data_IF_253133897746
#
_entry.id   IF_253133897746
#
_cell.length_a   1.000
_cell.length_b   1.000
_cell.length_c   1.000
_cell.angle_alpha   90.00
_cell.angle_beta   90.00
_cell.angle_gamma   90.00
#
_symmetry.space_group_name_H-M   'P 1'
#
loop_
_entity.id
_entity.type
_entity.pdbx_description
1 polymer ?
#
# COMPACT_ATOMS: atom_id res chain seq x y z
N UNK A 1 0.26 -19.84 -31.45
CA UNK A 1 -0.51 -19.08 -30.39
C UNK A 1 -0.12 -17.45 -30.56
N UNK A 2 -1.26 -16.62 -30.61
CA UNK A 2 -0.69 -15.40 -30.77
C UNK A 2 -0.27 -15.04 -28.95
N UNK A 3 0.47 -14.21 -29.16
CA UNK A 3 0.51 -13.61 -27.30
C UNK A 3 -0.05 -13.06 -26.72
N UNK A 4 -0.26 -13.09 -25.77
CA UNK A 4 -1.15 -12.61 -24.97
C UNK A 4 -1.52 -11.02 -24.79
N UNK A 5 -2.57 -10.00 -24.90
CA UNK A 5 -2.33 -9.00 -25.15
C UNK A 5 -2.62 -8.11 -24.01
N UNK A 6 -3.46 -8.82 -22.84
CA UNK A 6 -4.33 -8.34 -22.03
C UNK A 6 -3.00 -7.34 -20.97
N UNK A 7 -3.45 -6.55 -19.52
CA UNK A 7 -3.02 -6.13 -18.09
C UNK A 7 -3.32 -7.17 -17.49
N UNK A 8 -2.76 -7.42 -16.21
CA UNK A 8 -2.44 -8.03 -15.04
C UNK A 8 -2.15 -7.09 -14.53
N UNK A 9 -2.80 -6.09 -13.13
CA UNK A 9 -2.79 -5.41 -12.62
C UNK A 9 -3.04 -5.48 -10.78
N UNK A 10 -2.09 -5.40 -10.42
CA UNK A 10 -1.95 -5.66 -8.77
C UNK A 10 -1.57 -4.38 -7.80
N UNK A 11 -2.77 -4.17 -6.94
CA UNK A 11 -2.57 -2.90 -6.28
C UNK A 11 -2.63 -3.64 -4.23
N UNK A 12 -1.72 -2.87 -4.37
CA UNK A 12 -1.30 -3.11 -1.93
C UNK A 12 -2.80 -2.30 -1.51
N UNK A 13 -3.25 -1.47 -1.78
CA UNK A 13 -4.43 -1.48 -1.15
C UNK A 13 -4.80 0.01 -1.96
N UNK A 14 -6.47 0.75 -1.47
CA UNK A 14 -6.34 1.79 -2.10
C UNK A 14 -7.39 2.17 -3.42
N UNK A 15 -7.76 1.20 -3.75
CA UNK A 15 -8.11 0.78 -5.22
C UNK A 15 -9.29 1.86 -5.76
N UNK A 16 -10.07 2.08 -4.67
CA UNK A 16 -11.04 2.81 -4.94
C UNK A 16 -10.67 4.57 -4.61
N UNK A 17 -9.69 4.57 -4.16
CA UNK A 17 -9.30 6.34 -4.08
C UNK A 17 -8.60 7.14 -4.93
N UNK A 18 -8.44 8.26 -4.67
CA UNK A 18 -8.12 9.31 -5.67
C UNK A 18 -6.46 9.07 -6.09
N UNK A 19 -5.89 8.29 -5.16
CA UNK A 19 -4.22 7.87 -6.10
C UNK A 19 -4.59 6.49 -7.32
N UNK A 20 -5.33 6.35 -7.10
CA UNK A 20 -5.52 5.18 -8.16
C UNK A 20 -6.50 5.48 -9.21
N UNK A 21 -7.30 6.42 -9.36
CA UNK A 21 -8.17 7.24 -10.42
C UNK A 21 -7.44 7.31 -11.72
N UNK A 22 -6.23 8.16 -11.36
CA UNK A 22 -5.29 7.87 -13.36
C UNK A 22 -5.08 6.32 -13.75
N UNK A 23 -4.67 5.74 -12.96
CA UNK A 23 -4.07 4.46 -13.06
C UNK A 23 -5.51 3.73 -13.78
N UNK A 24 -6.57 4.08 -13.22
CA UNK A 24 -7.66 3.35 -14.07
C UNK A 24 -7.97 4.08 -15.30
N UNK A 25 -7.69 4.91 -15.24
CA UNK A 25 -8.72 5.83 -16.74
C UNK A 25 -7.41 5.29 -17.44
N UNK A 26 -6.35 5.76 -17.11
CA UNK A 26 -5.40 4.91 -18.09
C UNK A 26 -5.27 3.80 -18.27
N UNK A 27 -5.39 2.78 -18.14
CA UNK A 27 -5.80 0.92 -18.18
C UNK A 27 -7.04 0.92 -19.23
N UNK A 28 -8.50 1.70 -19.02
CA UNK A 28 -9.43 1.82 -19.64
C UNK A 28 -9.11 2.30 -20.83
N UNK A 29 -8.22 3.31 -20.91
CA UNK A 29 -8.20 4.25 -22.04
C UNK A 29 -7.12 3.43 -23.65
N UNK A 30 -6.64 2.37 -22.88
CA UNK A 30 -5.77 1.46 -23.41
C UNK A 30 -6.75 -0.23 -23.94
N UNK A 31 -7.42 -0.23 -23.47
CA UNK A 31 -8.29 -0.97 -23.76
C UNK A 31 -9.33 -1.08 -25.14
N UNK A 32 -9.72 -1.95 -26.26
CA UNK A 32 -10.61 -1.52 -27.11
C UNK A 32 -12.17 -1.44 -26.90
N UNK A 33 -12.25 -0.67 -27.93
CA UNK A 33 -13.60 0.10 -27.44
C UNK A 33 -15.03 -1.13 -28.17
N UNK A 34 -16.12 -1.39 -27.65
CA UNK A 34 -16.61 -0.98 -26.10
C UNK A 34 -15.90 -1.53 -24.36
N UNK A 35 -15.25 -0.98 -23.89
CA UNK A 35 -14.35 -1.44 -23.19
C UNK A 35 -15.58 -1.96 -21.35
N UNK A 36 -16.27 -2.40 -21.26
CA UNK A 36 -17.20 -2.81 -20.37
C UNK A 36 -16.06 -3.16 -18.94
N UNK A 37 -16.81 -2.43 -17.87
CA UNK A 37 -15.95 -2.60 -16.88
C UNK A 37 -17.17 -3.35 -16.01
N UNK A 38 -15.83 -4.33 -14.90
CA UNK A 38 -16.89 -5.05 -14.07
C UNK A 38 -16.69 -4.93 -12.87
N UNK A 39 -17.26 -4.91 -11.68
CA UNK A 39 -16.91 -5.18 -9.90
C UNK A 39 -17.13 -6.58 -10.10
N UNK A 40 -16.54 -7.37 -9.75
CA UNK A 40 -16.52 -8.71 -8.96
C UNK A 40 -16.47 -9.11 -7.38
N UNK A 41 -17.33 -9.19 -6.83
CA UNK A 41 -17.83 -9.49 -5.34
C UNK A 41 -17.75 -10.29 -4.42
N UNK A 42 -17.10 -11.53 -5.05
CA UNK A 42 -17.36 -12.44 -4.42
C UNK A 42 -16.00 -12.78 -3.40
N UNK A 43 -14.73 -11.54 -3.36
CA UNK A 43 -13.89 -11.65 -1.91
C UNK A 43 -14.92 -11.10 -0.74
N UNK A 44 -15.78 -10.36 -1.38
CA UNK A 44 -16.36 -10.02 -0.10
C UNK A 44 -17.55 -10.59 0.37
N UNK A 45 -18.07 -11.23 -0.34
CA UNK A 45 -19.31 -12.17 -0.31
C UNK A 45 -19.92 -12.58 1.15
N UNK A 46 -18.43 -13.06 1.89
CA UNK A 46 -19.33 -13.07 2.82
C UNK A 46 -19.55 -12.23 4.27
N UNK A 47 -19.74 -10.94 3.84
CA UNK A 47 -19.87 -9.73 4.48
C UNK A 47 -21.23 -9.27 3.80
N UNK A 48 -21.99 -8.88 5.42
CA UNK A 48 -23.65 -8.11 5.49
C UNK A 48 -23.97 -7.27 4.50
N UNK A 49 -22.83 -6.43 4.44
CA UNK A 49 -22.67 -5.12 3.49
C UNK A 49 -21.99 -5.66 2.25
N UNK A 50 -21.62 -6.83 1.57
CA UNK A 50 -21.55 -6.61 0.03
C UNK A 50 -21.83 -5.66 -0.68
N UNK A 51 -23.43 -5.94 -0.38
CA UNK A 51 -24.06 -4.95 -2.02
C UNK A 51 -23.72 -3.26 -1.56
N UNK A 52 -23.36 -2.79 -0.37
CA UNK A 52 -23.33 -1.58 -0.23
C UNK A 52 -21.58 -1.31 -1.11
N UNK A 53 -20.83 -2.65 -1.06
CA UNK A 53 -19.47 -2.54 -1.29
C UNK A 53 -19.32 -2.27 -2.63
N UNK A 54 -19.83 -3.15 -3.14
CA UNK A 54 -20.02 -3.04 -4.86
C UNK A 54 -20.64 -2.03 -5.25
N UNK A 55 -22.01 -1.40 -4.37
CA UNK A 55 -22.33 0.13 -4.51
C UNK A 55 -21.28 1.17 -4.94
N UNK A 56 -20.32 0.81 -3.83
CA UNK A 56 -19.52 2.11 -4.14
C UNK A 56 -18.65 1.86 -5.24
N UNK A 57 -18.20 0.68 -5.24
CA UNK A 57 -17.01 0.42 -6.49
C UNK A 57 -17.95 0.94 -7.57
N UNK A 58 -18.83 0.85 -8.06
CA UNK A 58 -19.90 1.28 -9.17
C UNK A 58 -20.11 2.92 -9.15
N UNK A 59 -20.02 3.49 -8.10
CA UNK A 59 -20.04 4.75 -8.09
C UNK A 59 -18.99 5.37 -8.45
N UNK A 60 -17.98 4.87 -7.13
CA UNK A 60 -16.75 5.48 -7.66
C UNK A 60 -16.12 5.56 -9.28
N UNK A 61 -16.45 4.35 -9.94
CA UNK A 61 -16.16 4.17 -11.44
C UNK A 61 -17.08 6.03 -12.39
N UNK A 62 -18.37 5.67 -11.85
CA UNK A 62 -19.07 6.50 -12.39
C UNK A 62 -18.90 8.05 -12.34
N UNK A 63 -18.34 8.67 -10.65
CA UNK A 63 -18.15 9.87 -10.38
C UNK A 63 -16.88 10.42 -10.50
N UNK A 64 -15.62 8.98 -10.63
CA UNK A 64 -14.02 9.40 -9.99
C UNK A 64 -13.50 9.22 -11.81
N UNK A 65 -13.63 7.89 -12.07
CA UNK A 65 -13.24 7.18 -13.30
C UNK A 65 -14.04 7.73 -14.15
N UNK A 66 -15.15 8.23 -14.30
CA UNK A 66 -15.71 8.61 -15.38
C UNK A 66 -15.90 7.56 -16.59
N UNK A 67 -16.12 6.23 -16.13
CA UNK A 67 -16.40 4.95 -16.53
C UNK A 67 -17.17 4.61 -15.93
N UNK A 68 -18.62 3.93 -16.83
CA UNK A 68 -19.46 3.12 -16.47
C UNK A 68 -19.39 1.84 -16.16
N UNK A 69 -19.35 1.21 -15.11
CA UNK A 69 -19.17 0.16 -14.15
C UNK A 69 -20.47 -1.14 -13.85
N UNK A 70 -20.39 -2.05 -14.06
CA UNK A 70 -21.39 -2.62 -13.80
C UNK A 70 -20.74 -3.56 -12.53
N UNK A 71 -21.91 -4.62 -11.87
CA UNK A 71 -21.20 -6.01 -10.79
C UNK A 71 -21.74 -7.17 -11.78
N UNK A 72 -20.58 -8.03 -11.49
CA UNK A 72 -20.84 -9.31 -11.74
C UNK A 72 -21.15 -9.86 -10.15
N UNK A 73 -22.67 -10.47 -9.98
CA UNK A 73 -22.23 -10.63 -8.88
C UNK A 73 -22.59 -12.01 -8.87
N UNK A 74 -21.34 -12.91 -7.37
CA UNK A 74 -21.11 -13.95 -7.56
C UNK A 74 -20.47 -14.24 -6.02
N UNK A 75 -21.12 -13.83 -4.70
CA UNK A 75 -21.22 -13.57 -3.78
C UNK A 75 -20.63 -14.78 -2.80
N UNK A 76 -21.35 -15.83 -2.99
CA UNK A 76 -21.02 -17.48 -2.51
C UNK A 76 -21.77 -18.22 -3.91
N UNK A 77 -20.75 -19.32 -4.11
CA UNK A 77 -20.91 -20.61 -5.04
C UNK A 77 -22.86 -21.31 -4.25
N UNK A 78 -22.57 -21.37 -3.12
CA UNK A 78 -23.78 -22.56 -2.50
C UNK A 78 -24.91 -21.47 -1.94
N UNK A 79 -24.92 -20.31 -1.99
CA UNK A 79 -26.00 -19.84 -2.40
C UNK A 79 -26.93 -19.30 -3.19
N UNK A 80 -25.56 -18.74 -4.47
CA UNK A 80 -26.15 -18.75 -5.54
C UNK A 80 -27.17 -19.71 -7.20
N UNK A 81 -28.06 -19.23 -7.10
CA UNK A 81 -28.97 -19.93 -8.24
C UNK A 81 -28.03 -20.21 -9.37
N UNK A 82 -28.38 -21.27 -10.17
CA UNK A 82 -28.01 -21.30 -11.26
C UNK A 82 -28.27 -20.27 -12.24
N UNK A 83 -28.67 -19.62 -12.14
CA UNK A 83 -29.30 -18.46 -13.09
C UNK A 83 -28.37 -16.91 -12.71
N UNK A 84 -28.59 -16.91 -11.93
CA UNK A 84 -27.27 -15.69 -11.08
C UNK A 84 -26.30 -15.97 -11.72
N UNK A 85 -25.57 -17.53 -11.24
CA UNK A 85 -24.07 -18.06 -11.35
C UNK A 85 -24.04 -17.61 -12.76
N UNK A 86 -24.67 -17.82 -13.91
CA UNK A 86 -24.09 -17.85 -15.76
C UNK A 86 -25.04 -16.52 -16.09
N UNK A 87 -25.66 -16.00 -14.88
CA UNK A 87 -25.49 -14.20 -15.01
C UNK A 87 -23.92 -14.23 -14.90
N UNK A 88 -23.18 -13.77 -13.37
CA UNK A 88 -22.50 -13.64 -13.53
C UNK A 88 -21.03 -13.88 -14.29
N UNK A 89 -20.78 -15.38 -14.91
CA UNK A 89 -20.16 -15.49 -15.65
C UNK A 89 -20.34 -15.02 -16.93
N UNK A 90 -21.57 -14.51 -17.17
CA UNK A 90 -21.72 -13.65 -18.65
C UNK A 90 -21.04 -12.64 -18.69
N UNK A 91 -21.52 -12.10 -17.91
CA UNK A 91 -21.12 -10.24 -17.01
C UNK A 91 -19.37 -10.47 -17.23
N UNK A 92 -18.94 -11.27 -16.40
CA UNK A 92 -17.27 -11.22 -16.67
C UNK A 92 -16.78 -11.81 -18.05
N UNK A 93 -17.35 -12.17 -18.90
CA UNK A 93 -16.72 -12.71 -20.35
C UNK A 93 -17.19 -11.78 -21.21
N UNK A 94 -18.02 -10.63 -20.84
CA UNK A 94 -18.05 -9.83 -21.60
C UNK A 94 -17.16 -8.48 -21.21
N UNK A 95 -16.61 -8.66 -20.58
CA UNK A 95 -16.23 -7.43 -19.53
C UNK A 95 -14.66 -7.40 -20.32
N UNK A 96 -14.01 -6.22 -20.54
CA UNK A 96 -12.47 -5.41 -21.19
C UNK A 96 -12.13 -5.20 -20.08
N UNK A 97 -12.74 -5.10 -18.46
CA UNK A 97 -11.95 -4.38 -17.78
C UNK A 97 -12.51 -5.44 -16.69
N UNK A 98 -12.20 -5.96 -15.89
CA UNK A 98 -12.36 -6.75 -14.57
C UNK A 98 -11.41 -6.03 -12.93
N UNK A 99 -12.15 -5.16 -12.42
CA UNK A 99 -12.00 -5.73 -10.96
C UNK A 99 -12.57 -6.39 -9.64
N UNK A 100 -11.57 -6.73 -9.06
CA UNK A 100 -11.61 -7.60 -8.01
C UNK A 100 -10.99 -7.37 -6.85
N UNK A 101 -11.66 -6.64 -5.53
CA UNK A 101 -11.61 -5.73 -4.73
C UNK A 101 -11.23 -6.34 -3.17
N UNK A 102 -11.79 -5.80 -2.23
CA UNK A 102 -11.28 -6.30 -0.42
C UNK A 102 -12.21 -7.41 -0.31
N UNK A 103 -11.77 -8.02 0.96
CA UNK A 103 -12.40 -8.82 1.23
C UNK A 103 -11.70 -9.96 1.96
N UNK A 104 -11.91 -11.91 1.58
CA UNK A 104 -11.00 -12.18 1.99
C UNK A 104 -10.29 -13.63 1.03
N UNK A 105 -9.42 -13.63 1.21
CA UNK A 105 -8.80 -14.32 -0.05
C UNK A 105 -8.85 -15.92 -0.19
N UNK A 106 -8.97 -16.67 0.72
CA UNK A 106 -9.49 -18.13 1.10
C UNK A 106 -11.22 -18.31 0.80
N UNK A 107 -11.72 -17.40 0.89
CA UNK A 107 -12.93 -16.92 0.88
C UNK A 107 -13.07 -17.35 -1.02
N UNK A 108 -12.62 -16.51 -1.24
CA UNK A 108 -12.68 -16.15 -2.68
C UNK A 108 -12.55 -17.32 -3.84
N UNK A 109 -11.17 -17.42 -2.96
CA UNK A 109 -10.46 -19.11 -4.30
C UNK A 109 -11.80 -19.90 -3.71
N UNK A 110 -11.95 -20.30 -2.59
CA UNK A 110 -13.18 -21.49 -2.56
C UNK A 110 -14.13 -20.86 -2.88
N UNK A 111 -15.05 -19.69 -3.36
CA UNK A 111 -15.99 -19.78 -4.45
C UNK A 111 -15.64 -19.95 -5.91
N UNK A 112 -14.62 -19.60 -6.07
CA UNK A 112 -14.17 -20.12 -7.37
C UNK A 112 -13.62 -20.91 -8.06
N UNK A 113 -12.66 -21.85 -6.80
CA UNK A 113 -12.13 -23.39 -7.55
C UNK A 113 -13.03 -24.08 -8.35
N UNK A 114 -13.96 -23.96 -8.16
CA UNK A 114 -14.79 -25.05 -8.85
C UNK A 114 -15.71 -24.58 -9.59
N UNK A 115 -15.76 -23.41 -10.15
CA UNK A 115 -16.16 -22.60 -11.51
C UNK A 115 -15.63 -21.96 -12.91
N UNK A 116 -15.68 -21.58 -13.88
CA UNK A 116 -15.37 -21.10 -14.49
C UNK A 116 -14.34 -19.56 -14.47
N UNK A 117 -14.86 -19.13 -13.24
CA UNK A 117 -14.07 -17.73 -13.10
C UNK A 117 -12.98 -17.50 -13.20
N UNK A 118 -11.96 -18.52 -12.84
CA UNK A 118 -10.38 -18.61 -12.81
C UNK A 118 -10.04 -18.46 -14.62
N UNK A 119 -10.84 -19.32 -14.97
CA UNK A 119 -10.44 -19.66 -16.70
C UNK A 119 -10.65 -18.29 -17.55
N UNK A 120 -12.14 -17.76 -17.33
CA UNK A 120 -12.52 -16.41 -17.74
C UNK A 120 -11.41 -15.32 -17.40
N UNK A 121 -11.05 -15.11 -16.43
CA UNK A 121 -9.81 -14.03 -15.99
C UNK A 121 -8.61 -14.21 -17.07
N UNK A 122 -8.32 -15.25 -17.34
CA UNK A 122 -7.37 -15.89 -18.01
C UNK A 122 -7.41 -15.35 -19.70
N UNK A 123 -9.06 -16.08 -20.22
CA UNK A 123 -9.04 -15.96 -20.85
C UNK A 123 -9.42 -14.09 -21.69
N UNK A 124 -9.98 -13.50 -20.68
CA UNK A 124 -9.82 -12.21 -20.47
C UNK A 124 -8.71 -11.49 -20.88
N UNK A 125 -7.57 -11.83 -19.98
CA UNK A 125 -6.39 -11.28 -20.39
C UNK A 125 -5.64 -11.40 -21.52
N UNK A 126 -5.89 -12.66 -22.23
CA UNK A 126 -5.04 -12.86 -23.26
C UNK A 126 -5.99 -12.57 -24.45
N UNK A 127 -6.89 -12.30 -24.45
CA UNK A 127 -7.73 -11.53 -25.23
C UNK A 127 -7.61 -9.95 -25.22
N UNK A 128 -7.19 -9.14 -24.55
CA UNK A 128 -6.33 -7.94 -24.55
C UNK A 128 -6.60 -7.35 -23.79
N UNK A 129 -8.33 -8.35 -22.18
CA UNK A 129 -8.54 -7.15 -21.03
C UNK A 129 -7.68 -6.86 -20.31
N UNK A 130 -8.00 -6.50 -19.61
CA UNK A 130 -7.10 -5.85 -18.07
C UNK A 130 -8.09 -6.52 -16.94
N UNK A 131 -7.02 -7.37 -15.82
CA UNK A 131 -7.79 -7.78 -14.99
C UNK A 131 -6.86 -7.13 -13.93
N UNK A 132 -8.31 -6.13 -12.87
CA UNK A 132 -7.11 -5.28 -11.86
C UNK A 132 -7.61 -6.33 -9.88
N UNK A 133 -6.56 -6.99 -9.50
CA UNK A 133 -6.77 -7.31 -8.16
C UNK A 133 -5.86 -6.53 -6.87
N UNK A 134 -6.59 -6.39 -6.41
CA UNK A 134 -6.41 -5.21 -4.83
C UNK A 134 -6.76 -6.17 -3.40
N UNK A 135 -5.67 -5.56 -2.75
CA UNK A 135 -5.73 -6.06 -1.76
C UNK A 135 -5.81 -7.60 -0.93
N UNK A 136 -7.07 -8.13 -0.94
CA UNK A 136 -7.70 -9.22 -0.51
C UNK A 136 -7.46 -10.61 -1.66
N UNK A 137 -7.83 -9.61 -3.01
CA UNK A 137 -7.77 -10.29 -4.18
C UNK A 137 -6.29 -10.67 -4.74
N UNK A 138 -5.74 -9.38 -4.68
CA UNK A 138 -4.16 -9.70 -5.43
C UNK A 138 -3.71 -11.05 -4.53
N UNK A 139 -4.27 -11.76 -2.84
CA UNK A 139 -3.40 -12.46 -2.54
C UNK A 139 -3.97 -13.80 -3.33
N UNK A 140 -4.78 -13.60 -4.50
CA UNK A 140 -5.34 -15.41 -4.88
C UNK A 140 -5.24 -15.36 -5.85
N UNK A 141 -4.39 -14.34 -6.90
CA UNK A 141 -3.92 -15.06 -8.19
C UNK A 141 -2.20 -15.28 -8.24
N UNK A 142 -1.64 -15.62 -7.24
CA UNK A 142 -0.19 -16.04 -7.34
C UNK A 142 -0.23 -18.00 -7.00
N UNK A 143 0.49 -18.29 -7.14
CA UNK A 143 0.57 -19.83 -6.77
C UNK A 143 0.20 -20.24 -5.66
N UNK A 144 0.66 -19.42 -4.56
CA UNK A 144 -0.08 -19.58 -3.31
C UNK A 144 -0.32 -18.61 -2.89
N UNK A 145 -1.42 -18.28 -1.61
CA UNK A 145 -2.37 -17.59 -1.03
C UNK A 145 -2.15 -17.37 0.65
N UNK A 146 -1.74 -16.30 1.05
CA UNK A 146 -1.69 -16.22 2.62
C UNK A 146 -3.44 -16.06 2.86
N UNK A 147 -3.56 -17.03 3.83
CA UNK A 147 -4.80 -17.29 4.30
C UNK A 147 -4.99 -15.83 6.03
N UNK A 148 -5.11 -14.76 5.45
CA UNK A 148 -4.47 -13.54 6.61
C UNK A 148 -5.30 -13.58 7.67
N UNK A 149 -6.57 -14.02 7.77
CA UNK A 149 -7.77 -13.44 8.20
C UNK A 149 -7.75 -14.92 9.25
N UNK A 150 -7.71 -15.80 8.73
CA UNK A 150 -7.18 -17.37 9.38
C UNK A 150 -6.06 -17.29 10.37
N UNK A 151 -4.74 -16.56 10.26
CA UNK A 151 -3.74 -16.35 10.53
C UNK A 151 -3.65 -15.28 11.83
N UNK A 152 -3.89 -14.05 11.15
CA UNK A 152 -3.97 -13.06 11.83
C UNK A 152 -5.27 -13.07 12.84
N UNK A 153 -6.13 -13.07 12.69
CA UNK A 153 -7.72 -12.64 13.65
C UNK A 153 -8.31 -14.17 14.23
N UNK A 154 -7.92 -15.34 13.45
CA UNK A 154 -8.58 -16.54 14.12
C UNK A 154 -6.84 -17.29 15.06
N UNK A 155 -5.92 -17.39 14.51
CA UNK A 155 -4.31 -17.38 15.64
C UNK A 155 -4.01 -18.83 14.98
N UNK A 156 -4.06 -19.13 13.65
CA UNK A 156 -3.49 -20.47 13.06
C UNK A 156 -2.45 -20.72 12.92
N UNK A 157 -1.61 -21.26 12.91
CA UNK A 157 -0.15 -21.40 12.66
C UNK A 157 -0.21 -21.16 11.16
N UNK A 158 1.16 -20.33 10.86
CA UNK A 158 1.24 -19.59 9.50
C UNK A 158 1.20 -21.08 8.71
N UNK A 159 0.64 -20.45 7.46
CA UNK A 159 0.83 -21.85 6.83
C UNK A 159 0.39 -21.30 5.13
N UNK A 160 0.48 -21.85 3.76
CA UNK A 160 -0.07 -21.34 2.65
C UNK A 160 -1.03 -22.25 1.86
N UNK A 161 -1.75 -21.15 1.89
CA UNK A 161 -3.45 -22.35 0.62
C UNK A 161 -2.75 -22.09 -0.79
N UNK A 162 -3.62 -23.04 -1.69
CA UNK A 162 -3.71 -23.25 -2.82
C UNK A 162 -3.96 -21.94 -3.82
N UNK A 163 -3.28 -20.85 -4.29
CA UNK A 163 -3.94 -19.90 -4.91
C UNK A 163 -4.75 -20.32 -6.16
N UNK A 164 -5.20 -19.02 -6.71
CA UNK A 164 -6.01 -19.57 -8.36
C UNK A 164 -4.70 -19.61 -9.66
N UNK A 165 -3.79 -19.52 -9.07
CA UNK A 165 -2.50 -19.30 -9.78
C UNK A 165 -2.87 -19.06 -11.34
N UNK A 166 -2.94 -17.57 -11.47
CA UNK A 166 -3.67 -17.04 -12.75
C UNK A 166 -2.36 -16.58 -13.20
N UNK A 167 -1.24 -15.75 -12.36
CA UNK A 167 0.28 -15.78 -12.88
C UNK A 167 0.84 -16.56 -13.67
N UNK A 168 0.68 -17.82 -12.90
CA UNK A 168 1.52 -19.01 -13.39
C UNK A 168 1.10 -19.84 -14.68
N UNK A 169 -0.24 -19.09 -15.57
CA UNK A 169 -0.36 -19.21 -16.77
C UNK A 169 -0.05 -18.35 -17.81
N UNK A 170 0.91 -17.26 -17.53
CA UNK A 170 1.71 -16.14 -18.22
C UNK A 170 3.03 -16.52 -17.96
N UNK A 171 3.59 -17.65 -17.04
CA UNK A 171 4.71 -17.87 -16.79
C UNK A 171 5.64 -17.31 -15.81
N UNK A 172 4.52 -16.98 -14.75
CA UNK A 172 5.26 -16.00 -13.79
C UNK A 172 4.71 -16.86 -12.13
N UNK A 173 5.99 -17.63 -12.00
CA UNK A 173 5.56 -17.91 -10.71
C UNK A 173 6.01 -17.56 -9.42
N UNK A 174 5.48 -16.86 -8.44
CA UNK A 174 5.49 -15.94 -7.22
C UNK A 174 3.92 -16.01 -7.01
N UNK A 175 4.37 -15.79 -5.08
CA UNK A 175 3.07 -15.29 -4.24
C UNK A 175 2.99 -13.89 -4.25
N UNK A 176 1.96 -13.06 -3.88
CA UNK A 176 1.80 -11.50 -3.62
C UNK A 176 1.35 -11.58 -2.24
N UNK A 177 1.83 -10.19 -1.88
CA UNK A 177 1.45 -9.81 -0.95
C UNK A 177 1.49 -8.34 -0.49
N UNK A 178 0.12 -7.86 -0.59
CA UNK A 178 -0.24 -6.39 -0.22
C UNK A 178 0.06 -5.96 0.75
N UNK A 179 -0.54 -4.58 0.86
CA UNK A 179 -0.54 -3.88 2.36
C UNK A 179 1.24 -4.26 2.61
N UNK A 180 2.30 -4.40 2.02
CA UNK A 180 3.57 -4.81 2.91
C UNK A 180 4.40 -4.07 3.76
N UNK A 181 4.02 -2.72 3.51
CA UNK A 181 4.42 -1.57 4.00
C UNK A 181 3.28 -1.36 5.42
N UNK A 182 2.76 -2.26 5.62
CA UNK A 182 1.53 -1.47 6.27
C UNK A 182 1.65 -1.87 8.17
N UNK A 183 1.16 -0.35 8.71
CA UNK A 183 2.03 0.25 9.79
C UNK A 183 0.62 0.23 10.97
N UNK A 184 -0.63 -0.19 10.49
CA UNK A 184 -2.05 0.33 11.37
C UNK A 184 -1.63 -0.33 12.57
N UNK A 185 -0.50 -1.40 12.98
CA UNK A 185 -0.18 -1.99 14.70
C UNK A 185 -0.22 -1.23 15.31
N UNK A 186 0.76 -0.08 14.68
CA UNK A 186 0.84 1.28 16.09
C UNK A 186 1.84 0.40 16.75
N UNK A 187 2.14 -0.12 18.12
CA UNK A 187 3.57 -0.80 18.85
C UNK A 187 3.37 -1.97 18.73
N UNK A 188 2.89 -2.52 17.18
CA UNK A 188 3.03 -4.03 16.93
C UNK A 188 3.42 -4.02 15.49
N UNK A 189 4.21 -4.93 15.07
CA UNK A 189 4.58 -4.97 13.45
C UNK A 189 3.73 -5.54 12.87
N UNK A 190 2.73 -4.71 11.95
CA UNK A 190 1.65 -5.24 11.12
C UNK A 190 2.18 -5.51 9.26
N UNK A 191 3.34 -5.13 9.25
CA UNK A 191 4.47 -5.35 7.92
C UNK A 191 3.84 -6.71 6.98
N UNK A 192 4.11 -6.68 6.01
CA UNK A 192 3.96 -8.14 5.35
C UNK A 192 2.41 -8.65 5.55
N UNK A 193 1.44 -7.62 5.02
CA UNK A 193 -0.13 -8.33 5.50
C UNK A 193 -0.36 -8.14 6.77
N UNK A 194 -0.58 -8.07 7.61
CA UNK A 194 -0.50 -8.17 9.32
C UNK A 194 0.01 -9.26 10.16
N UNK A 195 0.84 -9.69 8.83
CA UNK A 195 1.91 -11.00 9.58
C UNK A 195 2.76 -10.95 10.50
N UNK A 196 3.39 -9.54 10.07
CA UNK A 196 5.06 -9.59 10.89
C UNK A 196 5.94 -10.22 10.44
N UNK A 197 7.12 -9.33 10.25
CA UNK A 197 8.34 -9.81 10.32
C UNK A 197 8.34 -11.49 10.96
N UNK A 198 8.48 -11.62 11.97
CA UNK A 198 8.34 -13.15 12.38
C UNK A 198 7.67 -14.29 11.99
N UNK A 199 6.14 -14.19 11.69
CA UNK A 199 5.18 -15.07 11.15
C UNK A 199 5.68 -14.95 9.47
N UNK A 200 6.45 -13.74 8.70
CA UNK A 200 6.27 -13.93 7.69
C UNK A 200 7.42 -14.36 7.34
N UNK A 201 8.52 -14.12 8.16
CA UNK A 201 10.10 -14.81 7.68
C UNK A 201 9.40 -16.65 7.73
N UNK A 202 8.94 -17.29 8.76
CA UNK A 202 8.08 -18.85 8.37
C UNK A 202 7.21 -19.13 7.41
N UNK A 203 6.58 -18.14 6.92
CA UNK A 203 5.63 -18.34 5.96
C UNK A 203 7.20 -18.59 4.76
N UNK A 204 7.59 -17.50 4.29
CA UNK A 204 8.50 -17.64 3.48
C UNK A 204 9.30 -19.07 3.28
N UNK A 205 9.92 -19.14 4.48
CA UNK A 205 11.08 -20.89 4.76
C UNK A 205 9.93 -22.02 4.19
N UNK A 206 8.72 -21.71 4.32
CA UNK A 206 7.70 -23.06 3.57
C UNK A 206 7.65 -22.66 2.28
N UNK A 207 7.92 -21.58 1.35
CA UNK A 207 7.94 -21.92 0.08
C UNK A 207 8.95 -22.67 -0.77
N UNK A 208 8.52 -22.77 -1.60
CA UNK A 208 9.51 -23.68 -2.92
C UNK A 208 10.50 -22.16 -3.71
N UNK A 209 11.89 -23.07 -3.27
CA UNK A 209 13.40 -22.10 -3.51
C UNK A 209 13.01 -21.42 -5.54
N UNK A 210 11.60 -21.85 -6.46
CA UNK A 210 11.44 -21.33 -7.53
C UNK A 210 9.86 -20.26 -7.21
N UNK A 211 9.56 -20.06 -6.02
CA UNK A 211 8.86 -19.42 -5.81
C UNK A 211 9.21 -17.89 -5.06
N UNK A 212 8.90 -17.06 -6.29
CA UNK A 212 9.30 -15.48 -5.53
C UNK A 212 7.99 -14.98 -4.70
N UNK A 213 8.53 -13.90 -4.18
CA UNK A 213 7.49 -13.06 -2.81
C UNK A 213 7.09 -11.77 -3.73
N UNK A 214 6.02 -11.42 -4.41
CA UNK A 214 5.83 -9.84 -4.62
C UNK A 214 5.26 -9.04 -3.39
N UNK A 215 5.74 -8.39 -2.87
CA UNK A 215 5.37 -7.42 -1.85
C UNK A 215 4.73 -5.98 -2.62
N UNK A 216 3.69 -5.52 -2.25
CA UNK A 216 2.84 -4.51 -2.94
C UNK A 216 2.96 -3.39 -1.57
N UNK A 217 3.41 -2.29 -1.30
CA UNK A 217 3.11 -1.61 -0.55
C UNK A 217 1.67 -1.00 -0.65
N UNK A 218 1.04 -0.33 0.25
CA UNK A 218 0.01 0.30 0.36
C UNK A 218 -0.18 1.55 -0.71
N UNK A 219 -1.46 1.76 -1.67
CA UNK A 219 -1.60 2.69 -2.22
C UNK A 219 -0.43 2.73 -3.48
N UNK A 220 -0.21 1.18 -3.87
CA UNK A 220 0.99 1.34 -4.93
C UNK A 220 0.51 0.05 -6.52
N UNK A 221 0.23 0.27 -7.13
CA UNK A 221 0.23 -0.82 -8.37
C UNK A 221 0.68 -1.01 -9.07
N UNK A 222 1.13 -2.22 -9.38
CA UNK A 222 2.31 -2.99 -10.33
C UNK A 222 1.42 -3.84 -11.33
N UNK A 223 1.86 -2.76 -12.74
CA UNK A 223 0.89 -3.12 -14.01
C UNK A 223 1.93 -3.91 -14.85
N UNK A 224 1.40 -4.87 -15.18
CA UNK A 224 1.72 -6.16 -16.25
C UNK A 224 0.77 -6.21 -17.18
N UNK A 225 2.18 -5.52 -18.38
CA UNK A 225 1.67 -5.32 -19.96
C UNK A 225 2.48 -6.79 -20.41
N UNK A 226 1.57 -7.50 -20.75
CA UNK A 226 1.97 -8.56 -21.54
C UNK A 226 2.42 -8.77 -22.79
N UNK A 227 1.64 -7.97 -23.66
CA UNK A 227 1.80 -7.53 -24.77
C UNK A 227 3.47 -7.08 -25.68
N UNK A 228 3.82 -6.23 -24.68
CA UNK A 228 5.14 -5.16 -24.36
C UNK A 228 6.18 -6.57 -23.44
N UNK A 229 6.03 -7.37 -23.16
CA UNK A 229 6.94 -7.84 -22.03
C UNK A 229 7.21 -6.86 -20.86
N UNK A 230 6.31 -6.32 -20.12
CA UNK A 230 6.92 -4.78 -19.31
C UNK A 230 6.04 -4.62 -18.33
N UNK A 231 6.59 -4.27 -16.88
CA UNK A 231 5.89 -4.04 -15.87
C UNK A 231 6.24 -2.60 -15.99
N UNK A 232 5.29 -1.61 -14.91
CA UNK A 232 5.30 -0.43 -14.48
C UNK A 232 4.92 -0.34 -12.82
N UNK A 233 5.81 0.19 -12.01
CA UNK A 233 4.64 0.79 -10.93
C UNK A 233 4.50 2.39 -10.78
N UNK A 234 3.18 2.56 -10.11
CA UNK A 234 2.56 3.27 -10.05
C UNK A 234 2.19 3.47 -8.39
N UNK A 235 1.54 4.91 -8.46
CA UNK A 235 1.48 4.81 -6.97
C UNK A 235 2.08 5.82 -6.00
N UNK A 236 2.06 5.25 -4.71
CA UNK A 236 2.81 6.48 -3.76
C UNK A 236 3.66 5.75 -2.71
N UNK A 237 3.75 4.10 -2.93
CA UNK A 237 4.78 3.30 -2.35
C UNK A 237 5.61 2.34 -3.36
N UNK A 238 6.15 1.58 -2.96
CA UNK A 238 6.88 0.36 -3.73
C UNK A 238 6.44 -0.61 -3.75
N UNK A 239 7.42 -1.63 -4.45
CA UNK A 239 7.03 -3.05 -4.78
C UNK A 239 8.28 -3.52 -4.56
N UNK A 240 8.06 -4.76 -4.06
CA UNK A 240 9.41 -5.73 -3.37
C UNK A 240 9.14 -6.79 -4.13
N UNK A 241 10.77 -7.38 -4.85
CA UNK A 241 10.31 -8.53 -5.02
C UNK A 241 12.25 -9.28 -4.76
N UNK A 242 11.06 -10.65 -3.45
CA UNK A 242 12.45 -11.50 -2.84
C UNK A 242 12.03 -12.63 -3.72
N UNK A 243 13.75 -12.99 -4.04
CA UNK A 243 13.66 -14.47 -4.76
C UNK A 243 14.81 -15.13 -4.13
N UNK A 244 15.15 -15.89 -3.09
CA UNK A 244 16.38 -17.09 -2.57
C UNK A 244 16.73 -16.01 -1.48
N UNK A 245 16.35 -15.11 -1.27
CA UNK A 245 17.18 -14.16 0.05
C UNK A 245 17.34 -13.05 -0.68
N UNK A 246 17.39 -12.71 -2.33
CA UNK A 246 17.52 -11.60 -2.86
C UNK A 246 16.43 -10.83 -3.10
N UNK A 247 16.74 -9.42 -2.53
CA UNK A 247 15.59 -8.16 -2.63
C UNK A 247 15.72 -7.43 -3.71
N UNK A 248 14.76 -6.99 -4.56
CA UNK A 248 14.75 -5.99 -5.44
C UNK A 248 13.50 -5.00 -5.14
N UNK A 249 13.96 -3.55 -5.57
CA UNK A 249 12.79 -3.04 -5.25
C UNK A 249 12.47 -1.43 -6.01
N UNK A 250 11.23 -2.05 -6.41
CA UNK A 250 10.87 -1.18 -7.56
C UNK A 250 9.82 0.35 -7.20
N UNK A 251 10.48 1.74 -7.63
CA UNK A 251 9.62 2.87 -7.06
C UNK A 251 8.34 3.36 -8.19
N UNK A 252 8.06 3.83 -7.52
CA UNK A 252 7.08 4.80 -8.42
C UNK A 252 7.76 5.27 -10.15
N UNK A 253 6.69 5.05 -10.89
CA UNK A 253 7.29 5.26 -12.24
C UNK A 253 8.72 4.38 -12.72
N UNK A 254 8.98 3.54 -12.18
CA UNK A 254 9.95 2.43 -12.74
C UNK A 254 9.19 1.44 -13.64
N UNK A 255 10.08 1.16 -14.94
CA UNK A 255 9.96 0.09 -15.25
C UNK A 255 11.07 -0.95 -15.57
N UNK A 256 10.08 -1.67 -15.62
CA UNK A 256 11.60 -3.33 -16.02
C UNK A 256 10.47 -4.43 -16.78
N UNK A 257 11.55 -5.19 -17.34
CA UNK A 257 10.97 -6.60 -17.56
C UNK A 257 10.30 -7.55 -17.67
N UNK A 258 9.51 -7.94 -17.94
CA UNK A 258 8.22 -9.28 -17.61
C UNK A 258 9.69 -10.54 -16.91
N UNK A 259 10.26 -10.84 -17.92
CA UNK A 259 10.80 -11.59 -17.31
C UNK A 259 11.90 -11.63 -16.01
N UNK A 260 11.94 -10.31 -15.44
CA UNK A 260 12.32 -10.48 -14.08
C UNK A 260 11.62 -11.07 -13.42
N UNK A 261 10.08 -10.64 -13.30
CA UNK A 261 9.18 -11.61 -12.81
C UNK A 261 9.16 -13.10 -12.46
N UNK A 262 9.47 -13.03 -13.77
CA UNK A 262 9.97 -14.55 -14.20
C UNK A 262 10.99 -15.56 -13.95
N UNK A 263 12.00 -14.89 -13.59
CA UNK A 263 13.21 -15.31 -13.46
C UNK A 263 14.17 -15.50 -14.22
N UNK A 264 13.75 -15.08 -15.20
CA UNK A 264 14.86 -15.63 -16.67
C UNK A 264 16.13 -14.24 -16.21
N UNK A 265 15.79 -13.60 -15.89
CA UNK A 265 16.77 -12.36 -15.63
C UNK A 265 17.84 -12.24 -14.50
N UNK A 266 18.16 -13.39 -13.50
CA UNK A 266 18.32 -13.35 -12.31
C UNK A 266 20.21 -12.99 -12.53
N UNK A 267 21.14 -12.49 -13.41
CA UNK A 267 22.27 -12.01 -13.61
C UNK A 267 22.11 -10.59 -14.15
N UNK A 268 21.61 -9.45 -14.82
CA UNK A 268 21.31 -8.91 -15.41
C UNK A 268 21.23 -7.57 -14.34
N UNK A 269 22.46 -6.85 -14.53
CA UNK A 269 21.75 -5.33 -13.42
C UNK A 269 20.63 -4.78 -14.18
N UNK A 270 19.36 -5.11 -13.74
CA UNK A 270 18.54 -3.77 -13.97
C UNK A 270 18.98 -2.39 -13.28
N UNK A 271 18.97 -1.42 -14.41
CA UNK A 271 18.90 0.06 -14.25
C UNK A 271 17.58 0.37 -14.07
N UNK A 272 17.39 1.98 -13.47
CA UNK A 272 16.28 2.33 -14.10
C UNK A 272 16.16 2.75 -15.48
N UNK A 273 15.07 2.79 -16.11
CA UNK A 273 14.91 3.55 -17.57
C UNK A 273 14.19 4.49 -17.52
N UNK A 274 14.88 5.70 -17.92
CA UNK A 274 14.09 7.33 -18.33
C UNK A 274 13.26 7.15 -19.31
N UNK A 275 11.78 7.84 -19.10
CA UNK A 275 10.66 7.48 -19.79
C UNK A 275 10.99 7.94 -21.20
N UNK A 276 11.10 7.13 -22.72
CA UNK A 276 11.06 7.99 -24.29
C UNK A 276 9.89 8.98 -23.62
N UNK A 277 9.91 10.09 -23.65
CA UNK A 277 8.76 11.22 -23.74
C UNK A 277 8.20 11.30 -25.16
N UNK A 278 6.74 11.53 -24.47
CA UNK A 278 5.43 11.53 -25.94
C UNK A 278 4.43 11.07 -25.36
N UNK A 279 3.73 11.57 -24.92
CA UNK A 279 2.19 12.43 -24.87
C UNK A 279 2.18 13.65 -24.16
N UNK A 280 1.83 14.36 -24.75
CA UNK A 280 1.36 15.76 -23.87
C UNK A 280 -0.20 15.87 -22.86
N UNK A 281 -0.08 16.11 -21.80
CA UNK A 281 -0.91 15.90 -21.22
C UNK A 281 -2.53 16.88 -22.05
N UNK A 282 -3.42 16.51 -22.02
CA UNK A 282 -4.97 17.47 -22.48
C UNK A 282 -4.85 18.66 -21.22
N UNK A 283 -4.87 19.53 -21.70
CA UNK A 283 -5.42 20.90 -21.15
C UNK A 283 -6.77 20.59 -20.32
N UNK A 284 -7.07 20.52 -18.96
CA UNK A 284 -7.87 20.45 -17.91
C UNK A 284 -9.05 21.91 -17.83
N UNK A 285 -9.70 21.54 -19.17
CA UNK A 285 -10.86 22.89 -18.86
C UNK A 285 -12.03 22.57 -18.01
N UNK A 286 -11.32 23.53 -16.42
CA UNK A 286 -12.42 24.17 -15.21
C UNK A 286 -13.91 23.47 -15.59
N UNK A 287 -13.57 22.32 -14.38
CA UNK A 287 -15.04 21.98 -13.49
C UNK A 287 -14.62 21.28 -11.92
N UNK A 288 -13.12 21.59 -11.60
CA UNK A 288 -13.13 21.12 -10.30
C UNK A 288 -13.17 22.11 -9.47
N UNK A 289 -14.22 22.38 -8.66
CA UNK A 289 -14.07 23.42 -7.98
C UNK A 289 -13.18 23.44 -6.92
N UNK A 290 -13.27 24.82 -6.53
CA UNK A 290 -11.79 25.14 -5.62
C UNK A 290 -12.06 25.10 -4.35
N UNK A 291 -13.08 24.17 -3.79
CA UNK A 291 -12.82 23.20 -2.77
C UNK A 291 -11.60 22.15 -2.61
N UNK A 292 -11.88 21.28 -3.60
CA UNK A 292 -10.56 20.46 -3.59
C UNK A 292 -9.25 20.69 -3.85
N UNK A 293 -9.17 22.14 -4.66
CA UNK A 293 -7.95 22.96 -4.74
C UNK A 293 -7.53 23.02 -3.29
N UNK A 294 -8.50 23.81 -2.21
CA UNK A 294 -8.34 24.52 -1.06
C UNK A 294 -7.72 23.03 0.04
N UNK A 295 -8.17 21.77 -0.19
CA UNK A 295 -7.88 20.71 0.52
C UNK A 295 -6.61 20.51 -0.17
N UNK A 296 -6.35 19.76 -0.93
CA UNK A 296 -4.97 19.57 -1.51
C UNK A 296 -3.76 20.42 -1.31
N UNK A 297 -4.29 21.50 -1.52
CA UNK A 297 -2.99 22.65 -0.61
C UNK A 297 -3.02 22.74 0.61
N UNK A 298 -4.17 22.41 1.25
CA UNK A 298 -3.67 22.04 3.08
C UNK A 298 -3.55 20.77 3.11
N UNK A 299 -3.57 19.58 2.46
CA UNK A 299 -2.64 18.36 3.05
C UNK A 299 -1.31 18.57 2.52
N UNK A 300 -0.55 19.61 1.56
CA UNK A 300 0.64 19.72 1.04
C UNK A 300 1.26 20.58 2.52
N UNK A 301 0.79 21.55 2.73
CA UNK A 301 0.80 22.51 3.65
C UNK A 301 1.28 21.79 5.02
N UNK A 302 0.27 21.12 5.16
CA UNK A 302 0.57 19.99 6.80
C UNK A 302 1.74 18.99 7.05
N UNK A 303 1.98 18.63 5.54
CA UNK A 303 2.96 17.32 5.28
C UNK A 303 4.72 18.35 5.20
N UNK A 304 4.49 19.53 4.54
CA UNK A 304 5.96 20.29 4.82
C UNK A 304 5.89 20.65 6.31
N UNK A 305 4.84 21.53 6.86
CA UNK A 305 5.16 21.56 8.30
C UNK A 305 5.63 20.84 8.88
N UNK A 306 5.16 19.45 8.83
CA UNK A 306 5.33 18.23 9.92
C UNK A 306 6.96 17.79 9.40
N UNK A 307 7.53 18.00 8.13
CA UNK A 307 8.80 17.68 7.73
C UNK A 307 9.83 18.60 8.57
N UNK A 308 9.26 19.88 8.51
CA UNK A 308 9.88 21.14 8.45
C UNK A 308 10.18 21.02 9.77
N UNK A 309 9.62 20.45 11.12
CA UNK A 309 8.94 20.55 12.33
C UNK A 309 8.09 22.01 12.51
N UNK A 310 7.58 22.60 11.91
CA UNK A 310 6.86 23.80 12.44
C UNK A 310 5.63 23.51 12.58
N UNK A 311 5.31 23.82 13.93
CA UNK A 311 4.05 23.24 14.69
C UNK A 311 3.27 24.20 14.05
N UNK A 312 3.64 25.66 14.06
CA UNK A 312 2.44 26.87 13.68
C UNK A 312 1.98 26.57 12.55
N UNK A 313 2.63 26.20 11.49
CA UNK A 313 2.00 25.41 10.04
C UNK A 313 1.35 24.91 10.09
N UNK A 314 1.83 23.57 10.69
CA UNK A 314 1.25 21.90 10.57
C UNK A 314 -0.40 22.14 11.90
N UNK A 315 -0.32 22.69 12.62
CA UNK A 315 -1.66 23.08 13.11
C UNK A 315 -2.76 23.96 12.65
N UNK A 316 -1.63 25.18 12.16
CA UNK A 316 -2.96 26.07 11.30
C UNK A 316 -3.53 25.08 9.53
N UNK A 317 -2.34 24.38 9.36
CA UNK A 317 -3.32 23.37 8.06
C UNK A 317 -4.52 22.47 8.57
N UNK A 318 -4.38 22.51 9.37
CA UNK A 318 -5.34 21.22 10.13
C UNK A 318 -6.60 22.14 10.74
N UNK A 319 -6.55 23.29 10.94
CA UNK A 319 -7.58 24.38 11.53
C UNK A 319 -8.16 24.94 10.12
N UNK A 320 -7.51 25.31 9.32
CA UNK A 320 -7.97 25.76 8.08
C UNK A 320 -8.66 24.74 7.18
N UNK A 321 -8.38 23.14 7.24
CA UNK A 321 -8.81 22.03 6.37
C UNK A 321 -10.57 22.20 7.31
N UNK A 322 -10.10 21.95 8.95
CA UNK A 322 -11.43 22.08 9.91
C UNK A 322 -12.92 23.10 9.06
N UNK A 323 -11.84 24.54 9.06
CA UNK A 323 -13.14 25.27 8.28
C UNK A 323 -13.07 25.40 7.11
N UNK A 324 -12.28 24.93 6.13
CA UNK A 324 -12.61 24.64 4.63
C UNK A 324 -13.60 23.31 4.58
N UNK A 325 -13.57 22.92 5.54
CA UNK A 325 -14.74 21.62 5.33
C UNK A 325 -16.28 22.03 6.14
N UNK A 326 -16.08 22.90 6.95
CA UNK A 326 -17.29 23.37 7.43
C UNK A 326 -18.17 23.90 6.62
N UNK A 327 -17.34 24.66 5.60
CA UNK A 327 -17.53 26.19 4.85
C UNK A 327 -18.66 25.28 3.95
N UNK A 328 -17.80 24.19 3.14
CA UNK A 328 -18.28 23.74 2.17
C UNK A 328 -19.96 23.19 2.64
N UNK A 329 -19.55 22.05 3.93
CA UNK A 329 -21.33 21.89 4.55
C UNK A 329 -22.45 23.40 4.57
N UNK A 330 -22.17 24.55 5.06
CA UNK A 330 -22.38 25.56 5.03
C UNK A 330 -23.03 25.65 3.47
N UNK A 331 -22.10 25.45 2.20
CA UNK A 331 -22.57 26.03 1.00
C UNK A 331 -23.34 24.77 0.39
N UNK A 332 -23.55 23.57 0.88
CA UNK A 332 -24.26 22.52 0.12
C UNK A 332 -23.41 21.89 -1.00
N UNK A 333 -22.13 21.72 -0.07
CA UNK A 333 -21.37 20.66 -0.73
C UNK A 333 -21.67 19.00 -0.96
N UNK A 334 -21.12 17.90 -1.82
CA UNK A 334 -21.98 17.04 -2.24
C UNK A 334 -21.44 16.28 -0.46
N UNK A 335 -22.28 15.83 0.09
CA UNK A 335 -21.96 14.78 1.74
C UNK A 335 -20.98 14.14 1.16
N UNK A 336 -20.29 13.50 0.56
CA UNK A 336 -19.67 12.37 -0.15
C UNK A 336 -18.22 13.71 -0.21
N UNK A 337 -18.25 14.40 -0.74
CA UNK A 337 -16.79 15.33 -0.67
C UNK A 337 -16.21 15.67 1.00
N UNK A 338 -17.46 15.89 1.89
CA UNK A 338 -17.78 16.57 2.76
C UNK A 338 -16.92 15.42 3.53
N UNK A 339 -17.49 13.99 3.78
CA UNK A 339 -17.07 13.04 3.95
C UNK A 339 -15.51 12.50 4.04
N UNK A 340 -15.30 12.47 2.66
CA UNK A 340 -13.99 12.26 2.11
C UNK A 340 -12.87 13.25 2.76
N UNK A 341 -12.60 14.83 3.32
CA UNK A 341 -12.00 15.40 3.11
C UNK A 341 -11.98 15.57 4.97
N UNK A 342 -13.30 14.95 5.36
CA UNK A 342 -13.02 14.46 6.94
C UNK A 342 -12.09 13.42 7.14
N UNK A 343 -12.27 12.33 6.51
CA UNK A 343 -11.38 11.48 6.64
C UNK A 343 -9.59 11.73 6.14
N UNK A 344 -9.37 12.56 5.20
CA UNK A 344 -8.01 13.48 5.17
C UNK A 344 -7.73 14.25 6.65
N UNK A 345 -8.65 14.97 7.06
CA UNK A 345 -8.38 15.39 8.70
C UNK A 345 -8.30 14.56 9.33
N UNK A 346 -8.97 13.55 9.94
CA UNK A 346 -9.02 12.24 10.74
C UNK A 346 -7.31 11.98 10.76
N UNK A 347 -6.65 11.80 9.23
CA UNK A 347 -5.53 10.68 9.47
C UNK A 347 -3.93 11.99 9.28
N UNK A 348 -4.54 13.24 9.43
CA UNK A 348 -3.80 13.88 9.52
C UNK A 348 -3.32 14.29 10.72
N UNK A 349 -4.52 14.21 11.58
CA UNK A 349 -4.35 14.51 12.93
C UNK A 349 -3.88 13.30 13.86
N UNK A 350 -4.14 11.93 13.25
CA UNK A 350 -3.33 10.42 13.69
C UNK A 350 -1.91 10.56 13.76
N UNK A 351 -1.66 11.59 12.11
CA UNK A 351 0.20 11.38 12.14
C UNK A 351 0.61 12.32 13.18
N UNK A 352 -0.16 13.64 12.95
CA UNK A 352 0.17 14.51 14.10
C UNK A 352 0.61 13.67 15.48
N UNK A 353 -0.80 13.29 15.97
CA UNK A 353 -0.22 12.27 17.21
C UNK A 353 1.08 11.31 17.06
N UNK A 354 1.22 10.87 15.70
CA UNK A 354 2.44 9.86 16.33
C UNK A 354 3.89 10.55 16.19
N UNK A 355 3.88 11.55 15.34
CA UNK A 355 5.19 12.37 15.69
C UNK A 355 5.22 12.99 16.90
N UNK A 356 4.16 13.19 17.49
CA UNK A 356 4.52 13.99 19.11
C UNK A 356 4.40 12.77 19.82
N UNK A 357 3.49 11.73 19.65
CA UNK A 357 4.39 10.49 20.56
C UNK A 357 6.15 9.58 20.37
N UNK A 358 6.69 10.45 19.29
CA UNK A 358 8.22 10.16 18.90
C UNK A 358 9.11 11.17 19.29
N UNK A 359 8.54 12.38 19.93
CA UNK A 359 9.31 13.79 20.32
C UNK A 359 9.77 13.32 21.34
N UNK A 360 11.28 13.63 21.93
CA UNK A 360 11.35 13.48 23.20
C UNK A 360 10.78 14.01 24.24
N UNK A 361 10.21 13.37 25.22
CA UNK A 361 9.18 14.10 26.37
C UNK A 361 9.86 14.75 26.99
N UNK A 362 11.00 15.09 28.02
CA UNK A 362 11.39 16.35 28.08
C UNK A 362 13.25 16.48 27.39
N UNK A 363 13.92 17.91 28.20
CA UNK A 363 14.99 18.41 27.84
C UNK A 363 16.20 16.99 28.31
N UNK A 364 15.70 16.04 29.40
CA UNK A 364 16.96 15.18 29.51
C UNK A 364 16.55 14.20 28.65
N UNK A 365 15.60 13.05 28.19
CA UNK A 365 15.39 12.85 26.61
C UNK A 365 15.98 13.14 25.19
N UNK A 366 16.48 14.43 25.30
CA UNK A 366 17.28 15.19 23.97
C UNK A 366 18.04 15.07 24.15
N UNK A 367 18.98 15.20 25.37
CA UNK A 367 20.32 15.38 25.65
C UNK A 367 20.65 14.02 25.80
N UNK A 368 20.04 13.26 26.34
CA UNK A 368 20.87 11.89 26.76
C UNK A 368 21.50 10.95 26.00
N UNK A 369 21.30 11.04 24.84
CA UNK A 369 21.68 10.31 23.81
C UNK A 369 23.35 10.92 23.57
N UNK A 370 23.70 12.45 23.31
CA UNK A 370 24.23 13.28 23.68
C UNK A 370 25.37 12.81 24.68
N UNK A 371 25.46 13.45 26.11
CA UNK A 371 25.47 13.04 27.42
C UNK A 371 25.96 11.71 27.50
N UNK A 372 25.50 10.73 27.41
CA UNK A 372 25.61 9.44 27.32
C UNK A 372 27.32 9.26 26.79
N UNK A 373 26.93 9.28 25.31
CA UNK A 373 28.43 9.48 24.69
C UNK A 373 29.91 10.16 25.05
N UNK A 374 29.41 11.54 25.94
CA UNK A 374 30.22 12.18 26.42
C UNK A 374 30.92 11.52 27.62
N UNK A 375 30.09 11.12 28.47
CA UNK A 375 30.44 10.64 30.00
C UNK A 375 31.16 8.97 29.35
N UNK A 376 31.06 8.33 28.44
CA UNK A 376 32.00 7.37 27.57
C UNK A 376 33.56 8.02 27.18
N UNK A 377 33.45 8.76 26.84
CA UNK A 377 34.42 9.61 26.50
C UNK A 377 35.42 9.88 27.42
N UNK A 378 34.74 10.98 28.36
CA UNK A 378 35.41 10.58 29.67
C UNK A 378 35.75 9.43 30.63
N UNK A 379 35.31 8.40 30.47
CA UNK A 379 35.58 7.42 30.94
C UNK A 379 36.60 6.62 30.26
N UNK A 380 36.60 6.97 29.39
CA UNK A 380 37.96 6.63 28.47
C UNK A 380 39.14 7.38 28.79
N UNK A 381 39.12 8.47 28.87
CA UNK A 381 39.98 9.37 29.22
C UNK A 381 40.55 9.24 30.47
N UNK A 382 39.61 8.73 31.56
CA UNK A 382 39.94 8.33 32.69
C UNK A 382 41.10 6.85 33.16
N UNK A 383 40.69 6.18 31.94
CA UNK A 383 40.70 4.68 31.80
C UNK A 383 42.44 4.85 31.67
N UNK A 384 42.64 6.02 30.69
CA UNK A 384 44.16 6.33 30.33
C UNK A 384 44.91 6.88 31.26
N UNK A 385 44.10 7.67 32.24
CA UNK A 385 44.70 8.30 33.59
C UNK A 385 44.99 9.70 32.74
N UNK A 386 44.63 10.45 31.94
CA UNK A 386 44.72 11.61 31.19
C UNK A 386 43.55 12.47 31.99
N UNK A 387 44.01 12.68 33.23
CA UNK A 387 42.41 13.81 34.44
C UNK A 387 42.24 14.76 33.85
N UNK A 388 43.42 15.27 33.30
CA UNK A 388 43.15 16.77 32.70
C UNK A 388 41.84 17.05 31.90
N UNK A 389 42.01 15.95 30.65
CA UNK A 389 40.89 15.96 29.56
C UNK A 389 39.56 15.44 29.91
N UNK A 390 39.37 14.74 30.84
CA UNK A 390 38.43 14.03 31.99
C UNK A 390 37.43 15.17 32.37
N UNK A 391 37.90 15.87 33.07
CA UNK A 391 37.82 17.10 33.76
C UNK A 391 37.40 18.05 32.91
N UNK A 392 37.91 18.17 31.59
CA UNK A 392 37.36 19.19 31.11
C UNK A 392 36.02 19.07 30.63
N UNK A 393 35.72 17.65 30.22
CA UNK A 393 34.36 17.30 29.60
C UNK A 393 33.40 17.63 30.85
N UNK A 394 33.46 17.13 32.38
CA UNK A 394 32.74 17.57 33.43
C UNK A 394 32.50 18.89 33.38
N UNK A 395 33.68 19.75 33.24
CA UNK A 395 33.33 20.98 33.86
C UNK A 395 32.47 21.71 32.34
N UNK A 396 32.83 21.50 31.07
CA UNK A 396 31.92 21.61 29.64
C UNK A 396 30.51 21.47 30.12
N UNK A 397 29.54 20.07 30.65
CA UNK A 397 28.84 19.70 30.94
C UNK A 397 28.27 20.61 32.29
N UNK A 398 28.99 20.85 33.10
CA UNK A 398 28.87 21.95 34.18
C UNK A 398 27.66 23.10 33.82
N UNK A 399 29.22 23.90 33.18
CA UNK A 399 28.71 25.15 32.33
C UNK A 399 27.47 25.47 31.76
N UNK A 400 26.76 24.18 31.23
CA UNK A 400 25.79 24.44 30.21
C UNK A 400 24.38 23.78 31.26
N UNK A 401 24.67 23.06 32.99
CA UNK A 401 24.09 23.49 33.49
C UNK A 401 23.46 21.64 33.90
N UNK A 402 24.48 20.53 33.45
CA UNK A 402 24.74 19.45 33.33
C UNK A 402 25.44 19.14 34.92
N UNK A 403 24.81 18.45 35.81
CA UNK A 403 25.76 17.75 36.66
C UNK A 403 26.25 16.30 36.70
N UNK A 404 27.23 15.74 36.82
CA UNK A 404 27.53 14.40 37.10
C UNK A 404 27.83 14.36 38.34
N UNK A 405 27.25 13.24 38.90
CA UNK A 405 27.36 12.23 40.01
C UNK A 405 28.14 10.71 39.57
N UNK A 406 28.97 10.33 40.22
CA UNK A 406 29.77 8.88 39.88
C UNK A 406 29.33 8.12 41.21
N UNK A 407 28.61 7.03 40.69
CA UNK A 407 28.35 6.50 41.42
C UNK A 407 29.06 5.17 41.33
N UNK A 408 28.83 3.95 42.15
CA UNK A 408 29.83 2.40 42.36
C UNK A 408 29.38 1.94 41.19
N UNK A 409 28.26 2.55 40.47
CA UNK A 409 27.71 1.34 39.06
C UNK A 409 27.91 2.58 37.68
N UNK A 410 28.04 3.61 38.08
CA UNK A 410 28.96 4.26 36.91
C UNK A 410 28.14 5.49 36.82
N UNK A 411 28.62 6.72 36.23
CA UNK A 411 28.75 8.26 36.20
C UNK A 411 27.06 8.25 35.87
N UNK A 412 26.11 8.97 36.87
CA UNK A 412 24.92 9.44 36.28
C UNK A 412 24.76 11.15 36.33
N UNK A 413 23.53 11.86 35.45
CA UNK A 413 23.84 12.75 35.39
C UNK A 413 22.38 13.70 35.76
N UNK A 414 22.23 14.39 35.77
CA UNK A 414 20.90 15.31 36.22
C UNK A 414 20.91 17.07 35.37
N UNK A 415 20.11 17.13 34.70
CA UNK A 415 20.26 18.80 34.47
C UNK A 415 19.57 19.94 36.67
N UNK A 416 20.37 20.94 36.17
CA UNK A 416 20.38 21.59 37.30
C UNK A 416 18.54 22.09 36.98
N UNK A 417 17.90 22.32 37.74
CA UNK A 417 16.30 22.85 37.72
C UNK A 417 16.83 24.64 38.07
#
# INVERSE_FOLDING_TARGET
>A
MSLPRGFIVLMGSGELTATMVEVHKELLARLPEPAPAVFLDTPAGFQLNTNQLSRKAVAYFDSHVQHPMSIASFASADAASSYEAQQALQTLRQAAFILIGPGSPTYAIRQWRQTLIPDIFTERIQNGGCLVAASAAALTVGRFTLPVYEIYKVGEKPYWFDGINILGRFGIDLVVIPHWNNAEGGTHDTRFCYMGEPRFRLLESQLPEDVAVLGLDEHTACIIELEKGQVRIEGLGSVTLRRRGVEKIFEKGDYFGLDVLRGLDVEGQWQPQVPVAGVAAPDTGDVEGSFWETVRTLESVFGEGLEKHDSKKTVNALLELDRSIWQAHQELESEEFISQAREILREQIVLLGVRLASAPQSAEDCLAPLIEELLDLRKYFRDKKQWVDADAIRECLEKVGITIEDTKEGSRWRLKS
#
